data_IF_590191061568
#
_entry.id   IF_590191061568
#
_cell.length_a   1.000
_cell.length_b   1.000
_cell.length_c   1.000
_cell.angle_alpha   90.00
_cell.angle_beta   90.00
_cell.angle_gamma   90.00
#
_symmetry.space_group_name_H-M   'P 1'
#
loop_
_entity.id
_entity.type
_entity.pdbx_description
1 polymer ?
#
# COMPACT_ATOMS: atom_id res chain seq x y z
N UNK A 1 -22.94 3.82 -34.43
CA UNK A 1 -23.34 4.93 -33.86
C UNK A 1 -23.10 5.86 -34.89
N UNK A 2 -24.46 7.19 -35.39
CA UNK A 2 -24.51 8.36 -35.96
C UNK A 2 -23.66 9.08 -35.55
N UNK A 3 -22.73 9.64 -35.54
CA UNK A 3 -21.48 10.88 -35.16
C UNK A 3 -22.33 12.00 -35.86
N UNK A 4 -22.83 13.24 -35.29
CA UNK A 4 -23.35 14.51 -35.75
C UNK A 4 -23.05 14.43 -37.57
N UNK A 5 -23.82 14.28 -38.20
CA UNK A 5 -23.75 14.31 -39.76
C UNK A 5 -24.47 15.95 -40.44
N UNK A 6 -23.33 16.49 -40.76
CA UNK A 6 -23.88 17.83 -41.60
C UNK A 6 -24.82 17.84 -42.13
N UNK A 7 -26.15 18.20 -42.17
CA UNK A 7 -27.31 18.69 -43.22
C UNK A 7 -26.53 19.00 -44.48
N UNK A 8 -25.60 18.51 -45.60
CA UNK A 8 -25.42 19.26 -46.74
C UNK A 8 -26.18 19.57 -47.29
N UNK A 9 -26.25 20.80 -47.95
CA UNK A 9 -26.66 21.83 -48.67
C UNK A 9 -25.97 22.20 -49.90
N UNK A 10 -26.65 22.66 -50.82
CA UNK A 10 -26.07 23.35 -52.03
C UNK A 10 -26.02 24.87 -52.37
N UNK A 11 -25.09 25.25 -52.55
CA UNK A 11 -24.58 26.61 -52.40
C UNK A 11 -25.81 27.20 -52.94
N UNK A 12 -26.45 28.22 -52.33
CA UNK A 12 -27.62 29.20 -52.49
C UNK A 12 -29.19 28.57 -51.99
N UNK A 13 -29.14 27.05 -51.36
CA UNK A 13 -30.22 26.94 -50.59
C UNK A 13 -30.29 27.47 -49.27
N UNK A 14 -31.59 27.76 -49.25
CA UNK A 14 -31.66 28.23 -47.54
C UNK A 14 -31.97 26.92 -46.70
N UNK A 15 -31.53 27.20 -45.75
CA UNK A 15 -31.44 26.24 -44.31
C UNK A 15 -32.86 26.91 -43.53
N UNK A 16 -34.24 25.70 -43.71
CA UNK A 16 -35.24 25.94 -43.24
C UNK A 16 -35.05 25.96 -41.81
N UNK A 17 -36.12 26.66 -40.63
CA UNK A 17 -35.90 26.29 -39.21
C UNK A 17 -36.50 25.22 -38.94
N UNK A 18 -36.71 24.33 -39.38
CA UNK A 18 -36.59 22.57 -39.30
C UNK A 18 -35.18 21.96 -39.14
N UNK A 19 -34.01 22.47 -40.22
CA UNK A 19 -32.93 21.99 -40.48
C UNK A 19 -32.23 22.40 -39.65
N UNK A 20 -32.69 23.43 -39.22
CA UNK A 20 -31.86 24.89 -37.87
C UNK A 20 -31.74 23.67 -36.26
N UNK A 21 -32.97 23.47 -36.48
CA UNK A 21 -33.51 23.46 -34.92
C UNK A 21 -33.11 21.78 -35.50
N UNK A 22 -33.06 20.92 -36.05
CA UNK A 22 -32.46 19.45 -36.49
C UNK A 22 -30.85 19.29 -35.56
N UNK A 23 -30.35 20.28 -36.22
CA UNK A 23 -29.04 20.57 -35.84
C UNK A 23 -28.83 20.85 -34.40
N UNK A 24 -29.44 22.15 -34.32
CA UNK A 24 -29.26 22.57 -32.73
C UNK A 24 -29.74 20.96 -31.85
N UNK A 25 -30.78 20.40 -31.86
CA UNK A 25 -30.95 19.39 -30.96
C UNK A 25 -30.05 17.71 -31.30
N UNK A 26 -29.24 17.95 -32.15
CA UNK A 26 -28.15 16.87 -32.51
C UNK A 26 -27.11 17.15 -32.00
N UNK A 27 -26.58 18.83 -31.66
CA UNK A 27 -25.77 18.60 -31.41
C UNK A 27 -25.67 19.07 -29.90
N UNK A 28 -26.78 18.88 -29.40
CA UNK A 28 -27.00 19.72 -27.94
C UNK A 28 -27.14 17.64 -27.23
N UNK A 29 -27.52 16.78 -27.94
CA UNK A 29 -27.54 15.12 -27.47
C UNK A 29 -26.30 15.06 -27.86
N UNK A 30 -25.28 15.17 -28.55
CA UNK A 30 -23.97 15.06 -28.75
C UNK A 30 -22.92 15.60 -27.51
N UNK A 31 -23.44 16.84 -27.22
CA UNK A 31 -22.42 17.21 -26.06
C UNK A 31 -23.24 16.76 -24.27
N UNK A 32 -24.21 16.67 -24.68
CA UNK A 32 -24.89 15.68 -23.29
C UNK A 32 -24.41 14.28 -22.96
N UNK A 33 -24.34 13.88 -24.06
CA UNK A 33 -23.47 12.36 -24.08
C UNK A 33 -21.77 12.67 -23.96
N UNK A 34 -21.21 13.43 -24.66
CA UNK A 34 -20.10 13.81 -24.12
C UNK A 34 -19.58 14.00 -22.98
N UNK A 35 -20.77 14.63 -22.04
CA UNK A 35 -21.01 15.09 -20.29
C UNK A 35 -20.49 13.79 -19.98
N UNK A 36 -21.57 13.10 -20.81
CA UNK A 36 -21.79 11.60 -19.37
C UNK A 36 -20.61 11.16 -19.69
N UNK A 37 -20.00 10.50 -20.82
CA UNK A 37 -18.71 9.61 -21.11
C UNK A 37 -17.75 10.60 -20.11
N UNK A 38 -17.12 11.41 -20.38
CA UNK A 38 -16.22 12.55 -19.10
C UNK A 38 -16.53 12.39 -18.09
N UNK A 39 -17.41 12.18 -17.86
CA UNK A 39 -18.11 11.87 -16.21
C UNK A 39 -17.69 10.26 -15.74
N UNK A 40 -17.77 9.28 -16.86
CA UNK A 40 -17.40 8.22 -16.10
C UNK A 40 -16.51 7.93 -16.54
N UNK A 41 -15.29 8.19 -17.30
CA UNK A 41 -14.34 8.37 -17.32
C UNK A 41 -13.42 8.93 -16.25
N UNK A 42 -13.68 9.75 -15.26
CA UNK A 42 -13.26 10.48 -14.77
C UNK A 42 -13.57 9.88 -13.13
N UNK A 43 -15.01 9.25 -13.03
CA UNK A 43 -15.43 7.96 -12.38
C UNK A 43 -14.30 7.07 -12.39
N UNK A 44 -14.19 6.67 -13.34
CA UNK A 44 -13.23 5.53 -13.60
C UNK A 44 -11.70 6.08 -13.06
N UNK A 45 -10.99 7.00 -13.57
CA UNK A 45 -9.75 7.25 -13.64
C UNK A 45 -9.99 7.51 -11.77
N UNK A 46 -10.62 7.65 -11.02
CA UNK A 46 -10.95 8.21 -9.58
C UNK A 46 -10.39 6.92 -8.74
N UNK A 47 -11.25 5.70 -9.50
CA UNK A 47 -11.16 4.31 -8.92
C UNK A 47 -9.75 3.44 -9.23
N UNK A 48 -8.99 4.69 -9.98
CA UNK A 48 -7.44 3.61 -10.63
C UNK A 48 -6.93 3.52 -9.37
N UNK A 49 -6.66 2.50 -8.72
CA UNK A 49 -5.49 2.24 -7.99
C UNK A 49 -4.05 1.49 -8.43
N UNK A 50 -2.44 2.22 -8.27
CA UNK A 50 -1.74 1.65 -8.47
C UNK A 50 -1.06 0.90 -7.46
N UNK A 51 -0.68 -0.38 -7.05
CA UNK A 51 0.09 -0.96 -6.23
C UNK A 51 1.55 -1.20 -6.16
N UNK A 52 2.38 -1.11 -5.71
CA UNK A 52 4.17 -0.90 -5.92
C UNK A 52 4.58 -1.93 -4.63
N UNK A 53 5.75 -2.65 -4.79
CA UNK A 53 6.14 -4.05 -4.30
C UNK A 53 7.71 -3.31 -4.13
N UNK A 54 7.98 -3.48 -2.63
CA UNK A 54 9.65 -3.17 -3.02
C UNK A 54 9.65 -4.22 -2.17
N UNK A 55 11.18 -4.36 -2.58
CA UNK A 55 11.51 -5.97 -2.33
C UNK A 55 13.21 -5.49 -2.38
N UNK A 56 13.84 -6.11 -0.71
CA UNK A 56 15.17 -6.41 -0.77
C UNK A 56 15.73 -5.03 0.02
N UNK A 57 14.64 -4.65 0.65
CA UNK A 57 15.06 -3.21 1.36
C UNK A 57 15.63 -3.39 2.05
N UNK A 58 16.91 -2.26 2.16
CA UNK A 58 17.78 -1.98 3.19
C UNK A 58 17.54 -0.69 4.00
N UNK A 59 18.24 -1.19 5.29
CA UNK A 59 18.37 -0.11 5.85
C UNK A 59 19.34 0.51 6.50
N UNK A 60 19.21 1.98 6.85
CA UNK A 60 20.58 2.18 7.46
C UNK A 60 20.77 2.26 9.37
N UNK A 61 19.68 1.65 9.22
CA UNK A 61 19.70 1.41 11.39
C UNK A 61 19.59 -0.53 11.49
N UNK A 62 19.47 -0.16 12.42
CA UNK A 62 19.00 -1.85 12.69
C UNK A 62 19.93 -3.03 12.56
N UNK A 63 19.40 -4.46 12.91
CA UNK A 63 20.14 -5.53 11.94
C UNK A 63 19.35 -5.93 11.11
N UNK A 64 19.91 -6.77 10.32
CA UNK A 64 19.13 -7.46 8.90
C UNK A 64 19.73 -9.32 9.07
N UNK A 65 18.83 -9.95 9.07
CA UNK A 65 19.40 -10.85 9.67
C UNK A 65 18.93 -12.41 8.28
N UNK A 66 19.19 -12.99 7.53
CA UNK A 66 18.67 -14.17 6.27
C UNK A 66 17.61 -14.51 7.19
N UNK A 67 16.45 -15.27 5.82
CA UNK A 67 15.58 -16.44 7.21
C UNK A 67 15.76 -17.77 7.00
N UNK A 68 16.75 -18.35 6.82
CA UNK A 68 17.66 -19.36 7.21
C UNK A 68 18.91 -19.22 8.29
N UNK A 69 18.96 -17.94 9.09
CA UNK A 69 19.73 -17.87 10.00
C UNK A 69 19.02 -17.22 11.06
N UNK A 70 19.75 -17.96 12.68
CA UNK A 70 19.36 -17.89 13.55
C UNK A 70 20.08 -16.59 14.24
N UNK A 71 18.65 -15.89 14.51
CA UNK A 71 18.50 -14.31 15.38
C UNK A 71 19.31 -14.77 16.62
N UNK A 72 20.16 -13.92 17.24
CA UNK A 72 20.93 -14.25 18.79
C UNK A 72 19.77 -14.07 19.67
N UNK A 73 19.44 -15.02 20.16
CA UNK A 73 18.43 -15.10 21.55
C UNK A 73 17.21 -15.90 21.11
N UNK A 74 17.06 -16.51 19.97
CA UNK A 74 16.00 -16.81 18.79
C UNK A 74 15.71 -18.46 19.50
N UNK A 75 14.37 -19.02 19.09
CA UNK A 75 14.48 -20.28 18.88
C UNK A 75 14.78 -20.77 17.99
N UNK A 76 14.72 -20.20 16.86
CA UNK A 76 15.50 -20.47 15.40
C UNK A 76 15.32 -19.71 14.52
N UNK A 77 14.86 -20.43 13.04
CA UNK A 77 15.01 -19.46 11.75
C UNK A 77 13.55 -20.02 11.08
N UNK A 78 13.66 -19.34 9.58
CA UNK A 78 12.41 -20.08 8.80
C UNK A 78 12.81 -21.14 7.98
N UNK A 79 14.15 -21.75 7.98
CA UNK A 79 14.48 -22.68 7.46
C UNK A 79 14.34 -22.69 6.08
N UNK A 80 14.27 -21.71 5.09
CA UNK A 80 14.09 -21.21 4.02
C UNK A 80 14.86 -19.80 3.71
N UNK A 81 15.96 -19.63 2.73
CA UNK A 81 16.16 -18.10 2.40
C UNK A 81 15.61 -17.73 1.44
N UNK A 82 14.22 -17.65 0.96
CA UNK A 82 13.21 -17.43 0.15
C UNK A 82 12.09 -17.39 1.05
N UNK A 83 10.73 -16.72 0.76
CA UNK A 83 9.33 -17.13 1.38
C UNK A 83 8.68 -15.67 0.49
N UNK A 84 8.25 -16.18 -0.25
CA UNK A 84 7.53 -15.16 -1.55
C UNK A 84 8.52 -13.95 -2.04
N UNK A 85 8.01 -12.95 -1.91
CA UNK A 85 9.52 -11.92 -1.79
C UNK A 85 10.25 -11.63 -0.20
N UNK A 86 9.84 -12.23 0.76
CA UNK A 86 10.72 -12.35 1.28
C UNK A 86 12.25 -12.78 1.51
N UNK A 87 13.50 -12.19 1.53
CA UNK A 87 14.39 -12.47 1.72
C UNK A 87 15.19 -12.12 3.11
N UNK A 88 15.04 -11.72 3.82
CA UNK A 88 15.55 -11.58 5.08
C UNK A 88 14.71 -10.37 6.13
N UNK A 89 15.01 -10.47 7.39
CA UNK A 89 14.02 -10.36 9.03
C UNK A 89 15.16 -9.09 9.17
N UNK A 90 14.42 -7.86 9.74
CA UNK A 90 14.74 -6.99 10.33
C UNK A 90 14.43 -7.02 12.32
N UNK A 91 15.30 -7.27 12.98
CA UNK A 91 14.90 -7.81 14.31
C UNK A 91 15.94 -7.06 15.08
N UNK A 92 15.96 -6.61 16.34
CA UNK A 92 16.82 -6.12 17.14
C UNK A 92 17.29 -7.02 18.15
N UNK A 93 16.23 -7.86 18.74
CA UNK A 93 16.95 -9.05 19.28
C UNK A 93 15.88 -9.00 20.55
N UNK A 94 15.86 -10.64 21.62
CA UNK A 94 15.13 -10.18 22.75
C UNK A 94 15.44 -9.22 23.81
N UNK A 95 14.81 -8.73 24.97
CA UNK A 95 14.96 -8.05 25.56
C UNK A 95 15.63 -6.67 25.15
N UNK A 96 15.62 -6.21 24.06
CA UNK A 96 15.98 -4.72 23.18
C UNK A 96 14.61 -4.13 22.80
N UNK A 97 14.82 -2.51 22.79
CA UNK A 97 13.49 -1.88 22.04
C UNK A 97 14.14 -1.13 21.63
N UNK A 98 13.35 -0.52 20.57
CA UNK A 98 14.22 0.60 19.83
C UNK A 98 13.92 0.64 18.39
N UNK A 99 14.64 1.45 17.86
CA UNK A 99 14.67 1.11 15.80
C UNK A 99 14.91 -0.16 15.36
N UNK A 100 13.81 -0.82 14.56
CA UNK A 100 14.36 -2.21 14.11
C UNK A 100 15.11 -1.64 12.54
N UNK A 101 14.16 -1.12 11.93
CA UNK A 101 14.68 -0.65 10.51
C UNK A 101 13.76 0.51 9.93
N UNK A 102 14.42 1.02 8.27
CA UNK A 102 14.05 2.60 8.55
C UNK A 102 13.94 2.33 7.19
N UNK A 103 13.27 1.93 6.07
CA UNK A 103 13.37 2.03 4.92
C UNK A 103 12.56 3.17 3.61
N UNK A 104 13.60 3.75 2.87
CA UNK A 104 13.49 4.65 2.02
C UNK A 104 12.11 4.72 1.12
N UNK A 105 11.31 5.28 0.55
CA UNK A 105 10.10 4.58 -0.33
C UNK A 105 10.20 5.78 -1.16
N UNK A 106 10.20 7.47 -0.95
CA UNK A 106 10.28 8.10 -2.07
C UNK A 106 8.93 8.53 -2.87
N UNK A 107 7.52 7.99 -2.65
CA UNK A 107 6.62 7.95 -2.97
C UNK A 107 5.31 8.08 -2.16
N UNK A 108 3.93 8.60 -2.60
CA UNK A 108 2.77 8.49 -2.65
C UNK A 108 1.75 7.76 -2.22
N UNK A 109 1.36 7.52 -1.04
CA UNK A 109 0.47 6.27 -0.85
C UNK A 109 -0.43 6.88 0.02
N UNK A 110 -1.78 5.75 -0.19
CA UNK A 110 -3.13 5.88 1.10
C UNK A 110 -3.18 5.20 1.69
N UNK A 111 -2.42 3.47 1.53
CA UNK A 111 -2.50 2.46 2.50
C UNK A 111 -1.15 1.73 1.83
N UNK A 112 0.23 1.33 3.44
CA UNK A 112 0.98 0.34 3.18
C UNK A 112 0.65 -1.05 3.60
N UNK A 113 1.05 -1.52 3.18
CA UNK A 113 1.55 -2.86 3.84
C UNK A 113 2.73 -3.29 4.10
N UNK A 114 2.98 -4.46 4.98
CA UNK A 114 3.81 -5.04 5.31
C UNK A 114 3.84 -5.97 6.29
N UNK A 115 4.97 -7.04 6.00
CA UNK A 115 4.94 -8.36 7.02
C UNK A 115 5.78 -8.44 8.13
N UNK A 116 5.13 -9.17 9.25
CA UNK A 116 5.50 -8.65 10.69
C UNK A 116 5.49 -9.96 11.18
N UNK A 117 6.26 -10.07 12.37
CA UNK A 117 5.90 -11.25 13.22
C UNK A 117 6.29 -10.84 14.27
N UNK A 118 5.84 -11.68 15.84
CA UNK A 118 6.68 -11.47 17.23
C UNK A 118 6.38 -12.31 18.09
N UNK A 119 7.69 -12.30 18.71
CA UNK A 119 7.70 -13.35 19.46
C UNK A 119 6.93 -14.27 20.56
N UNK A 120 6.38 -13.09 21.75
CA UNK A 120 5.65 -12.76 22.44
C UNK A 120 4.16 -11.70 21.89
N UNK A 121 3.10 -12.23 21.70
CA UNK A 121 1.85 -11.84 21.17
C UNK A 121 0.79 -11.47 22.27
N UNK A 122 0.73 -10.84 23.03
CA UNK A 122 0.15 -10.48 24.28
C UNK A 122 -0.27 -9.38 24.45
N UNK A 123 0.63 -7.82 24.01
CA UNK A 123 0.19 -6.84 23.92
C UNK A 123 0.81 -5.83 22.47
N UNK A 124 0.38 -4.52 22.14
CA UNK A 124 0.95 -4.12 21.10
C UNK A 124 2.23 -3.74 21.54
N UNK A 125 3.26 -4.29 20.31
CA UNK A 125 4.45 -4.04 20.58
C UNK A 125 5.84 -2.67 19.11
N UNK A 126 4.90 -2.76 18.36
CA UNK A 126 5.18 -1.75 17.03
C UNK A 126 4.99 -0.61 16.82
N UNK A 127 5.62 0.57 16.52
CA UNK A 127 5.19 1.38 16.20
C UNK A 127 5.98 2.17 14.71
N UNK A 128 5.17 2.53 14.12
CA UNK A 128 5.44 2.16 12.77
C UNK A 128 5.17 4.06 12.59
N UNK A 129 6.20 4.92 12.01
CA UNK A 129 6.37 6.55 11.60
C UNK A 129 6.65 6.59 10.11
N UNK A 130 5.60 7.51 9.74
CA UNK A 130 6.09 7.77 8.25
C UNK A 130 6.46 9.54 8.76
N UNK A 131 7.63 9.41 7.85
CA UNK A 131 8.57 10.93 7.60
C UNK A 131 8.02 10.88 6.22
N UNK A 132 7.78 12.33 6.48
CA UNK A 132 7.16 13.00 5.08
C UNK A 132 8.35 13.78 4.17
N UNK A 133 8.43 13.74 3.02
CA UNK A 133 9.47 15.03 2.47
C UNK A 133 9.50 16.34 3.04
N UNK A 134 8.55 17.07 3.49
CA UNK A 134 7.96 17.95 3.97
C UNK A 134 8.73 18.14 5.29
N UNK A 135 9.20 16.98 5.96
CA UNK A 135 9.65 16.75 7.42
C UNK A 135 8.32 16.33 8.68
N UNK A 136 7.50 16.41 8.50
CA UNK A 136 6.44 16.37 9.22
C UNK A 136 6.41 14.80 9.55
N UNK A 137 6.14 14.31 10.75
CA UNK A 137 5.87 12.84 11.16
C UNK A 137 4.52 12.53 11.24
N UNK A 138 3.84 11.36 11.16
CA UNK A 138 2.77 10.82 11.81
C UNK A 138 3.40 9.17 12.70
N UNK A 139 3.07 8.97 13.06
CA UNK A 139 3.24 7.84 14.09
C UNK A 139 2.22 6.75 14.34
N UNK A 140 1.80 5.45 14.05
CA UNK A 140 1.06 5.02 14.31
C UNK A 140 1.56 3.72 15.82
N UNK A 141 1.21 3.87 16.76
CA UNK A 141 1.64 3.11 18.16
C UNK A 141 0.95 2.13 18.65
N UNK A 142 1.19 1.26 19.47
CA UNK A 142 0.53 -0.06 20.16
C UNK A 142 0.37 -0.98 19.58
N UNK A 143 0.68 -1.17 18.34
CA UNK A 143 0.13 -1.90 16.76
C UNK A 143 0.48 -3.36 17.36
N UNK A 144 -0.65 -4.50 17.54
CA UNK A 144 -0.08 -5.95 17.67
C UNK A 144 0.17 -6.38 16.52
N UNK A 145 1.06 -7.00 16.87
CA UNK A 145 2.00 -8.17 16.18
C UNK A 145 1.66 -9.83 16.67
N UNK A 146 1.24 -10.56 15.54
CA UNK A 146 1.00 -12.05 15.71
C UNK A 146 2.01 -12.45 15.72
N UNK A 147 2.39 -13.76 17.17
CA UNK A 147 3.23 -14.88 17.83
C UNK A 147 3.43 -15.71 15.92
N UNK A 148 4.99 -15.63 15.58
CA UNK A 148 5.74 -16.16 14.50
C UNK A 148 5.92 -17.41 14.16
N UNK A 149 5.67 -18.06 15.40
CA UNK A 149 6.19 -19.18 15.99
C UNK A 149 4.95 -20.62 15.43
N UNK A 150 4.04 -20.14 15.31
CA UNK A 150 2.67 -21.02 15.39
C UNK A 150 1.49 -19.84 14.54
N UNK A 151 0.56 -20.75 13.54
CA UNK A 151 0.04 -20.10 12.93
C UNK A 151 -1.46 -19.92 14.09
N UNK A 152 -1.59 -18.46 14.14
CA UNK A 152 -2.86 -17.75 15.27
C UNK A 152 -3.83 -17.42 14.49
N UNK A 153 -4.78 -17.49 14.89
CA UNK A 153 -6.24 -16.90 14.47
C UNK A 153 -6.47 -15.32 14.26
N UNK A 154 -6.97 -14.91 13.36
CA UNK A 154 -7.24 -13.49 13.23
C UNK A 154 -8.12 -12.84 14.15
N UNK A 155 -7.41 -12.02 15.41
CA UNK A 155 -8.01 -11.01 15.63
C UNK A 155 -8.34 -9.88 15.63
N UNK A 156 -8.96 -8.79 16.63
CA UNK A 156 -9.33 -8.13 16.14
C UNK A 156 -8.75 -6.85 16.40
N UNK A 157 -7.65 -6.94 17.20
CA UNK A 157 -6.38 -6.28 17.44
C UNK A 157 -5.57 -6.20 16.25
N UNK A 158 -5.41 -5.17 15.23
CA UNK A 158 -4.43 -5.17 13.85
C UNK A 158 -4.65 -6.35 12.96
N UNK A 159 -5.99 -6.74 12.30
CA UNK A 159 -6.11 -8.02 12.06
C UNK A 159 -4.78 -8.09 11.02
N UNK A 160 -4.36 -9.42 10.79
CA UNK A 160 -3.05 -9.75 9.39
C UNK A 160 -4.55 -9.62 8.04
N UNK A 161 -4.19 -9.72 7.01
CA UNK A 161 -4.99 -9.91 6.03
C UNK A 161 -4.51 -11.23 5.46
N UNK A 162 -3.05 -11.30 5.39
CA UNK A 162 -2.81 -12.20 4.51
C UNK A 162 -1.76 -13.23 5.30
N UNK A 163 -0.80 -14.39 5.29
CA UNK A 163 0.09 -15.16 5.86
C UNK A 163 0.60 -15.88 5.12
N UNK A 164 2.06 -16.00 5.14
CA UNK A 164 2.76 -17.39 4.44
C UNK A 164 3.36 -17.93 5.90
N UNK A 165 3.48 -19.29 5.39
CA UNK A 165 4.09 -20.73 6.13
C UNK A 165 5.59 -20.52 5.23
N UNK A 166 6.17 -20.80 6.36
CA UNK A 166 7.75 -21.21 5.91
C UNK A 166 8.04 -23.02 5.95
N UNK A 167 8.66 -23.59 5.66
CA UNK A 167 8.94 -25.22 5.85
C UNK A 167 8.71 -25.91 7.05
N UNK A 168 9.14 -25.07 8.16
CA UNK A 168 9.22 -25.19 10.00
C UNK A 168 7.89 -24.33 10.38
N UNK A 169 6.94 -24.63 9.44
CA UNK A 169 5.93 -24.03 10.03
C UNK A 169 5.00 -22.69 10.66
N UNK A 170 6.90 -21.99 10.62
CA UNK A 170 6.89 -20.80 10.75
C UNK A 170 6.25 -19.87 9.79
N UNK A 171 5.28 -18.50 10.74
CA UNK A 171 4.60 -17.29 9.49
C UNK A 171 5.30 -16.42 9.94
N UNK A 172 4.84 -15.96 8.70
CA UNK A 172 4.57 -13.93 8.25
C UNK A 172 3.50 -13.64 8.51
N UNK A 173 2.89 -12.57 8.84
CA UNK A 173 1.90 -11.89 8.57
C UNK A 173 2.01 -10.70 8.10
N UNK A 174 0.60 -10.36 6.58
CA UNK A 174 0.47 -9.04 6.27
C UNK A 174 0.03 -8.30 7.29
N UNK A 175 0.29 -6.86 7.31
CA UNK A 175 -0.76 -6.05 7.91
C UNK A 175 -0.70 -4.60 7.19
N UNK A 176 -1.65 -3.76 7.54
CA UNK A 176 -1.58 -2.65 6.20
C UNK A 176 -1.97 -1.43 7.63
N UNK A 177 -1.51 -0.44 7.10
CA UNK A 177 -1.90 0.82 7.45
C UNK A 177 -2.08 1.64 7.01
N UNK A 178 -3.33 2.80 7.21
CA UNK A 178 -3.20 3.52 6.29
C UNK A 178 -2.57 5.52 6.20
N UNK A 179 -2.28 5.60 5.62
CA UNK A 179 -1.85 7.14 5.12
C UNK A 179 -2.41 8.29 5.62
N UNK A 180 -2.52 8.98 6.98
CA UNK A 180 -3.38 9.94 6.83
C UNK A 180 -3.18 11.19 5.89
N UNK A 181 -2.00 11.25 5.57
CA UNK A 181 -1.40 12.43 4.49
C UNK A 181 -1.24 11.67 3.40
N UNK A 182 -2.38 10.94 2.30
CA UNK A 182 -2.07 10.70 1.47
C UNK A 182 -0.88 11.10 -0.18
N UNK A 183 -1.64 12.67 0.23
CA UNK A 183 -0.95 13.77 -0.40
C UNK A 183 0.01 14.50 -0.17
N UNK A 184 0.72 13.85 0.89
CA UNK A 184 2.49 13.99 1.20
C UNK A 184 2.99 13.00 0.78
N UNK A 185 4.53 13.50 0.09
CA UNK A 185 5.48 12.31 -0.33
C UNK A 185 5.88 11.69 0.67
N UNK A 186 5.91 10.52 1.39
CA UNK A 186 6.38 9.80 2.00
C UNK A 186 7.83 9.44 1.73
N UNK A 187 9.01 10.19 2.85
CA UNK A 187 10.22 9.92 2.29
C UNK A 187 11.18 8.34 3.20
N UNK A 188 10.04 8.48 4.23
CA UNK A 188 10.90 6.56 4.91
C UNK A 188 9.83 6.37 6.07
N UNK A 189 9.68 5.12 6.21
CA UNK A 189 9.47 4.29 7.20
C UNK A 189 9.57 4.08 7.72
N UNK A 190 9.48 4.00 9.15
CA UNK A 190 10.31 3.43 10.46
C UNK A 190 9.81 2.71 11.40
N UNK A 191 10.25 1.60 11.51
CA UNK A 191 9.64 0.49 12.48
C UNK A 191 10.27 0.31 13.69
N UNK A 192 9.69 0.30 14.85
CA UNK A 192 10.63 0.83 16.30
C UNK A 192 9.44 -0.36 17.05
N UNK A 193 10.59 -0.89 17.56
CA UNK A 193 9.74 -1.57 19.00
C UNK A 193 9.67 -1.05 20.05
N UNK A 194 8.45 -1.21 20.62
CA UNK A 194 8.17 -0.12 21.48
C UNK A 194 8.23 -1.27 23.34
N UNK A 195 8.58 -2.85 22.72
CA UNK A 195 8.00 -3.35 23.60
C UNK A 195 9.70 -4.50 23.93
N UNK A 196 10.29 -4.63 25.03
CA UNK A 196 11.29 -5.06 25.08
C UNK A 196 10.80 -6.84 25.22
N UNK A 197 9.91 -7.22 25.36
CA UNK A 197 9.64 -8.87 25.34
C UNK A 197 8.79 -9.30 24.38
N UNK A 198 8.19 -8.68 23.39
CA UNK A 198 8.05 -9.45 22.25
C UNK A 198 8.81 -9.22 21.15
N UNK A 199 9.83 -8.51 20.71
CA UNK A 199 10.41 -9.04 19.68
C UNK A 199 9.82 -8.99 18.41
N UNK A 200 9.24 -7.84 17.75
CA UNK A 200 8.63 -7.97 16.54
C UNK A 200 10.15 -7.84 15.38
N UNK A 201 9.93 -8.15 14.30
CA UNK A 201 10.76 -8.79 13.13
C UNK A 201 9.58 -7.92 11.73
N UNK A 202 10.86 -7.47 11.29
CA UNK A 202 10.26 -7.05 10.01
C UNK A 202 10.38 -7.47 8.53
N UNK A 203 9.84 -7.73 7.46
CA UNK A 203 10.12 -8.22 6.79
C UNK A 203 11.05 -7.13 5.60
N UNK A 204 12.30 -7.55 5.23
CA UNK A 204 12.85 -6.47 4.03
C UNK A 204 11.48 -6.27 2.46
N UNK A 205 10.73 -6.30 2.73
CA UNK A 205 9.69 -6.00 1.84
C UNK A 205 8.64 -5.70 2.08
N UNK A 206 7.88 -4.36 1.66
CA UNK A 206 7.03 -3.53 1.55
C UNK A 206 6.34 -3.51 0.51
N UNK A 207 5.17 -3.41 0.38
CA UNK A 207 3.61 -2.81 -0.91
C UNK A 207 3.07 -1.78 -0.08
N UNK A 208 2.77 -1.23 -1.08
CA UNK A 208 1.89 0.49 -0.98
C UNK A 208 0.82 0.59 -2.21
N UNK A 209 -0.26 1.19 -2.03
CA UNK A 209 -1.23 1.51 -2.70
C UNK A 209 -1.46 2.91 -3.14
N UNK A 210 -1.34 2.94 -4.03
CA UNK A 210 -1.52 4.69 -4.23
C UNK A 210 -2.95 4.59 -5.54
N UNK A 211 -3.94 6.03 -5.06
CA UNK A 211 -4.53 6.65 -5.87
C UNK A 211 -3.83 6.94 -7.33
N UNK A 212 -4.22 6.84 -8.22
CA UNK A 212 -3.54 7.45 -9.73
C UNK A 212 -3.65 8.48 -9.68
N UNK A 213 -2.76 9.28 -9.82
CA UNK A 213 -2.88 10.97 -9.92
C UNK A 213 -2.35 11.67 -11.60
N UNK A 214 -3.66 12.14 -11.95
CA UNK A 214 -3.03 12.87 -13.16
C UNK A 214 -1.76 13.81 -13.00
N UNK A 215 -0.70 13.60 -13.79
CA UNK A 215 0.18 14.21 -13.95
C UNK A 215 0.37 15.80 -14.39
#
# INVERSE_FOLDING_TARGET
MAKFEPIRKNPGELIRSEDWNKIQEDVKADLEMLEQEIRVLREYIDRMAKSVTLTNLDSPVGSSYRLNEVVPGDVGNYATSVLGYITSQWVLGKEQAGEICKFGVLDYFDVLYYWAGATLSEKGCLEITLEYVDGTLHSESDLFVHDWTQLRVKGDRNPYIEYLLSPNERVWYKYEIKNPNPDKEVRYISFKDIDEENSPRIANVIQHVARIRPV
#
